data_IF_723068432500
#
_entry.id   IF_723068432500
#
_cell.length_a   1.000
_cell.length_b   1.000
_cell.length_c   1.000
_cell.angle_alpha   90.00
_cell.angle_beta   90.00
_cell.angle_gamma   90.00
#
_symmetry.space_group_name_H-M   'P 1'
#
loop_
_entity.id
_entity.type
_entity.pdbx_description
1 polymer ?
#
# COMPACT_ATOMS: atom_id res chain seq x y z
N UNK A 1 3.32 -21.42 20.03
CA UNK A 1 2.92 -20.25 20.22
C UNK A 1 3.27 -19.32 18.53
N UNK A 2 2.90 -18.21 18.43
CA UNK A 2 2.94 -17.51 17.24
C UNK A 2 4.55 -17.37 16.91
N UNK A 3 5.25 -17.05 17.67
CA UNK A 3 7.18 -16.47 17.52
C UNK A 3 7.95 -18.32 16.91
N UNK A 4 7.21 -19.15 17.61
CA UNK A 4 8.23 -20.91 16.84
C UNK A 4 7.60 -20.41 15.14
N UNK A 5 6.76 -19.92 14.75
CA UNK A 5 6.07 -19.85 13.14
C UNK A 5 7.06 -18.63 12.68
N UNK A 6 7.65 -17.40 13.23
CA UNK A 6 7.94 -16.51 12.80
C UNK A 6 7.77 -15.27 12.74
N UNK A 7 5.90 -15.58 12.91
CA UNK A 7 5.04 -14.14 12.43
C UNK A 7 3.95 -13.87 14.27
N UNK A 8 5.25 -13.84 15.05
CA UNK A 8 4.65 -12.69 16.13
C UNK A 8 4.90 -11.28 16.29
N UNK A 9 3.69 -10.46 15.31
CA UNK A 9 3.65 -9.22 15.18
C UNK A 9 2.70 -8.64 16.10
N UNK A 10 3.04 -7.60 16.76
CA UNK A 10 2.38 -6.81 17.89
C UNK A 10 1.64 -5.86 17.44
N UNK A 11 1.91 -5.65 15.85
CA UNK A 11 0.45 -4.77 15.28
C UNK A 11 -0.90 -5.46 15.67
N UNK A 12 -1.76 -4.15 14.98
CA UNK A 12 -3.30 -3.94 15.00
C UNK A 12 -3.84 -4.65 13.75
N UNK A 13 -3.83 -5.65 13.55
CA UNK A 13 -4.13 -6.39 12.11
C UNK A 13 -5.48 -6.23 12.24
N UNK A 14 -6.11 -6.09 10.93
CA UNK A 14 -7.57 -5.59 10.51
C UNK A 14 -8.02 -7.19 9.80
N UNK A 15 -6.89 -7.79 9.15
CA UNK A 15 -7.45 -8.50 8.17
C UNK A 15 -5.65 -9.38 7.88
N UNK A 16 -5.96 -10.77 7.20
CA UNK A 16 -4.92 -11.55 6.75
C UNK A 16 -5.09 -12.32 5.51
N UNK A 17 -4.59 -12.12 4.53
CA UNK A 17 -4.48 -13.05 3.07
C UNK A 17 -3.38 -13.81 3.37
N UNK A 18 -3.77 -15.35 2.65
CA UNK A 18 -3.08 -16.29 2.16
C UNK A 18 -2.70 -16.21 0.88
N UNK A 19 -1.42 -16.11 0.27
CA UNK A 19 -1.02 -15.93 -1.10
C UNK A 19 0.17 -16.51 -1.24
N UNK A 20 -0.07 -17.23 -2.81
CA UNK A 20 0.91 -17.73 -3.18
C UNK A 20 2.04 -16.83 -4.15
N UNK A 21 2.87 -15.59 -3.67
CA UNK A 21 3.10 -14.54 -4.13
C UNK A 21 4.30 -15.13 -5.20
N UNK A 22 5.01 -15.92 -5.11
CA UNK A 22 6.33 -16.58 -6.11
C UNK A 22 6.03 -17.87 -6.34
N UNK A 23 4.90 -18.65 -7.15
CA UNK A 23 3.96 -19.65 -7.44
C UNK A 23 4.96 -20.86 -7.14
N UNK A 24 5.46 -21.28 -5.92
CA UNK A 24 6.47 -22.19 -5.45
C UNK A 24 5.64 -23.16 -4.91
N UNK A 25 4.58 -22.86 -4.70
CA UNK A 25 2.73 -23.49 -4.53
C UNK A 25 2.82 -23.78 -2.85
N UNK A 26 3.66 -23.34 -1.50
CA UNK A 26 3.69 -22.73 -0.51
C UNK A 26 2.98 -21.51 -0.44
N UNK A 27 1.90 -21.79 0.49
CA UNK A 27 1.19 -20.03 1.10
C UNK A 27 1.93 -19.36 1.69
N UNK A 28 2.02 -18.19 1.45
CA UNK A 28 2.85 -16.76 2.21
C UNK A 28 1.69 -16.31 2.70
N UNK A 29 2.14 -14.90 3.18
CA UNK A 29 0.74 -14.14 4.24
C UNK A 29 1.28 -13.32 4.22
N UNK A 30 -0.23 -12.41 3.61
CA UNK A 30 -0.03 -10.98 4.04
C UNK A 30 -1.34 -10.81 5.20
N UNK A 31 -0.36 -9.95 6.17
CA UNK A 31 -1.32 -9.14 7.25
C UNK A 31 -1.49 -7.57 6.95
N UNK A 32 -2.68 -7.36 7.26
CA UNK A 32 -3.19 -5.95 7.16
C UNK A 32 -3.54 -5.25 8.27
N UNK A 33 -2.57 -4.34 8.59
CA UNK A 33 -2.51 -3.91 10.14
C UNK A 33 -3.07 -2.40 9.72
N UNK A 34 -3.59 -1.89 11.30
CA UNK A 34 -4.28 -0.13 11.01
C UNK A 34 -3.86 0.31 12.46
N UNK A 35 -4.23 1.38 12.79
CA UNK A 35 -3.46 2.43 13.22
C UNK A 35 -3.02 1.91 14.75
N UNK A 36 -2.23 1.91 15.37
CA UNK A 36 -1.70 2.31 16.62
C UNK A 36 -1.25 3.41 17.54
N UNK A 37 -0.95 4.42 16.51
CA UNK A 37 -0.39 5.85 16.50
C UNK A 37 -1.26 6.69 17.51
N UNK A 38 -0.65 7.19 18.69
CA UNK A 38 -1.28 8.25 19.29
C UNK A 38 -1.75 9.41 19.33
N UNK A 39 -1.46 9.94 17.98
CA UNK A 39 -1.19 10.70 17.22
C UNK A 39 -2.96 11.17 16.30
N UNK A 40 -4.43 11.29 16.18
CA UNK A 40 -5.09 11.69 15.68
C UNK A 40 -4.83 11.38 14.31
N UNK A 41 -5.92 10.59 13.84
CA UNK A 41 -5.50 10.19 12.24
C UNK A 41 -5.97 11.41 11.00
N UNK A 42 -6.62 12.14 11.56
CA UNK A 42 -7.16 13.13 10.43
C UNK A 42 -6.46 14.66 10.55
N UNK A 43 -5.13 14.33 11.06
CA UNK A 43 -4.08 15.07 11.62
C UNK A 43 -3.31 15.24 9.94
N UNK A 44 -3.62 16.47 9.21
CA UNK A 44 -2.13 16.66 7.99
C UNK A 44 -0.62 16.37 8.64
N UNK A 45 0.08 15.44 8.17
CA UNK A 45 1.44 14.91 8.48
C UNK A 45 1.90 14.54 7.39
N UNK A 46 3.16 14.51 7.07
CA UNK A 46 3.96 13.30 5.91
C UNK A 46 3.60 12.22 5.86
N UNK A 47 3.48 11.75 4.76
CA UNK A 47 3.46 9.78 4.57
C UNK A 47 4.56 8.80 5.43
N UNK A 48 4.59 8.28 6.04
CA UNK A 48 5.65 7.34 6.57
C UNK A 48 5.53 6.19 5.00
N UNK A 49 6.88 6.40 4.53
CA UNK A 49 6.87 5.68 3.66
C UNK A 49 7.99 4.90 3.17
N UNK A 50 9.30 4.88 4.69
CA UNK A 50 9.99 3.72 4.56
C UNK A 50 9.92 2.69 5.31
N UNK A 51 8.48 2.21 5.22
CA UNK A 51 8.51 0.67 6.28
C UNK A 51 8.13 1.18 8.00
N UNK A 52 9.06 1.98 7.88
CA UNK A 52 9.46 2.03 9.57
C UNK A 52 7.98 2.59 10.00
N UNK A 53 6.68 2.46 9.99
CA UNK A 53 5.79 3.30 10.39
C UNK A 53 4.67 1.77 11.08
N UNK A 54 4.47 2.22 13.09
CA UNK A 54 4.14 1.21 13.28
C UNK A 54 2.78 0.36 12.76
N UNK A 55 2.12 1.23 11.79
CA UNK A 55 0.77 0.27 11.25
C UNK A 55 1.51 0.27 9.84
N UNK A 56 2.96 -0.04 9.13
CA UNK A 56 2.81 -0.71 8.25
C UNK A 56 2.18 -2.08 8.39
N UNK A 57 1.77 -2.47 7.06
CA UNK A 57 1.48 -3.89 6.25
C UNK A 57 2.78 -4.74 6.84
N UNK A 58 2.36 -5.93 6.77
CA UNK A 58 3.42 -7.12 6.93
C UNK A 58 3.16 -7.99 5.92
N UNK A 59 4.52 -8.45 5.50
CA UNK A 59 4.37 -9.66 4.19
C UNK A 59 5.31 -10.70 4.76
N UNK A 60 4.69 -11.62 4.14
CA UNK A 60 5.97 -13.05 5.10
C UNK A 60 5.66 -13.93 4.27
N UNK A 61 6.85 -14.57 3.85
CA UNK A 61 7.29 -15.46 2.63
C UNK A 61 7.30 -17.01 3.97
N UNK A 62 6.61 -18.16 3.48
CA UNK A 62 6.45 -19.17 3.48
C UNK A 62 7.88 -19.99 3.19
N UNK A 63 8.54 -21.00 4.49
CA UNK A 63 9.30 -21.56 4.05
C UNK A 63 9.69 -22.60 3.85
N UNK A 64 8.13 -23.48 3.50
CA UNK A 64 8.28 -24.78 2.99
C UNK A 64 8.27 -25.52 4.32
N UNK A 65 8.63 -25.48 5.56
CA UNK A 65 9.08 -26.04 6.73
C UNK A 65 7.92 -25.53 7.99
N UNK A 66 7.19 -24.60 7.65
CA UNK A 66 6.02 -24.12 8.09
C UNK A 66 6.01 -23.17 9.22
N UNK A 67 7.37 -22.69 8.87
CA UNK A 67 7.86 -20.97 9.29
C UNK A 67 7.73 -19.68 8.33
N UNK A 68 8.24 -18.79 8.84
CA UNK A 68 7.66 -17.51 7.86
C UNK A 68 9.05 -16.84 8.25
N UNK A 69 9.72 -15.83 6.83
CA UNK A 69 10.62 -14.90 6.99
C UNK A 69 9.43 -13.89 6.64
N UNK A 70 10.00 -12.47 7.82
CA UNK A 70 9.48 -11.68 7.18
C UNK A 70 9.98 -10.86 5.98
N UNK A 71 9.28 -10.63 4.84
CA UNK A 71 9.48 -9.93 3.27
C UNK A 71 9.38 -8.79 3.29
N UNK A 72 8.74 -8.13 3.95
CA UNK A 72 7.84 -6.80 4.05
C UNK A 72 8.44 -5.55 3.37
N UNK A 73 9.83 -5.19 3.55
CA UNK A 73 10.20 -4.31 2.91
C UNK A 73 11.29 -4.95 1.40
N UNK A 74 11.59 -6.16 1.53
CA UNK A 74 12.17 -6.78 0.49
C UNK A 74 10.85 -6.38 -0.82
N UNK A 75 9.93 -7.12 -0.26
CA UNK A 75 8.59 -6.80 -0.82
C UNK A 75 7.98 -5.76 -1.50
N UNK A 76 8.85 -4.58 -0.95
CA UNK A 76 8.46 -2.96 -1.40
C UNK A 76 7.00 -2.36 -0.57
N UNK A 77 6.74 -3.49 0.60
CA UNK A 77 5.26 -2.58 1.31
C UNK A 77 6.00 -2.04 2.90
N UNK A 78 6.29 -0.51 2.05
CA UNK A 78 6.57 0.32 2.87
C UNK A 78 5.85 1.46 3.25
N UNK A 79 4.87 1.86 2.71
CA UNK A 79 3.50 2.70 3.19
C UNK A 79 3.17 2.18 4.65
N UNK A 80 2.88 3.06 5.10
CA UNK A 80 2.10 3.17 6.06
C UNK A 80 0.55 3.14 5.98
N UNK A 81 -0.15 1.70 6.81
CA UNK A 81 -1.17 1.35 6.48
C UNK A 81 -2.18 2.06 7.58
N UNK A 82 -3.79 2.43 6.84
CA UNK A 82 -5.11 2.39 7.80
C UNK A 82 -5.65 1.45 7.33
N UNK A 83 -5.30 0.21 7.47
CA UNK A 83 -5.93 -1.03 6.40
C UNK A 83 -7.73 -1.16 6.71
N UNK A 84 -8.32 -1.31 6.46
CA UNK A 84 -9.85 -1.50 6.23
C UNK A 84 -9.80 -2.83 5.75
N UNK A 85 -10.06 -3.35 4.02
CA UNK A 85 -9.99 -4.50 3.70
C UNK A 85 -8.77 -4.80 2.57
N UNK A 86 -8.63 -6.20 2.44
CA UNK A 86 -7.61 -6.59 1.38
C UNK A 86 -8.21 -7.87 0.83
N UNK A 87 -8.15 -7.43 -0.67
CA UNK A 87 -8.08 -8.46 -1.79
C UNK A 87 -7.04 -8.97 -2.75
N UNK A 88 -6.95 -10.04 -2.80
CA UNK A 88 -6.10 -10.56 -3.80
C UNK A 88 -6.88 -11.36 -5.23
N UNK A 89 -5.93 -10.59 -6.30
CA UNK A 89 -6.34 -11.04 -7.57
C UNK A 89 -5.35 -11.17 -8.16
N UNK A 90 -5.39 -11.82 -9.90
CA UNK A 90 -4.90 -11.25 -10.61
C UNK A 90 -5.29 -10.06 -11.41
N UNK A 91 -5.30 -9.33 -11.40
CA UNK A 91 -6.21 -7.93 -11.90
C UNK A 91 -5.42 -7.54 -13.54
N UNK A 92 -4.26 -7.87 -13.64
CA UNK A 92 -3.32 -7.74 -15.21
C UNK A 92 -3.54 -9.40 -16.20
N UNK A 93 -3.95 -10.19 -15.35
CA UNK A 93 -3.97 -11.44 -16.42
C UNK A 93 -2.36 -11.78 -16.50
N UNK A 94 -1.36 -11.94 -15.79
CA UNK A 94 -0.42 -12.23 -16.23
C UNK A 94 0.23 -13.13 -15.34
N UNK A 95 -0.69 -13.96 -14.76
CA UNK A 95 -1.13 -15.70 -13.91
C UNK A 95 -0.57 -15.23 -12.45
N UNK A 96 0.27 -14.01 -11.75
CA UNK A 96 0.57 -13.73 -10.49
C UNK A 96 -0.62 -13.07 -9.71
N UNK A 97 -0.59 -13.22 -8.32
CA UNK A 97 -1.38 -12.79 -7.74
C UNK A 97 -1.25 -11.45 -7.23
N UNK A 98 -1.84 -10.29 -7.63
CA UNK A 98 -1.89 -8.76 -6.81
C UNK A 98 -2.43 -8.82 -5.85
N UNK A 99 -1.95 -7.78 -5.14
CA UNK A 99 -3.13 -7.35 -3.39
C UNK A 99 -2.94 -5.63 -3.39
N UNK A 100 -4.48 -5.66 -3.39
CA UNK A 100 -5.59 -4.96 -3.22
C UNK A 100 -5.16 -4.07 -1.74
N UNK A 101 -4.98 -3.10 -1.07
CA UNK A 101 -5.35 -2.16 0.01
C UNK A 101 -6.51 -1.34 0.16
N UNK A 102 -7.62 -1.24 0.79
CA UNK A 102 -8.29 -0.27 1.09
C UNK A 102 -7.85 0.71 2.34
N UNK A 103 -7.52 1.92 2.23
CA UNK A 103 -7.12 2.68 3.38
C UNK A 103 -7.88 3.48 3.81
N UNK A 104 -7.96 3.94 5.21
CA UNK A 104 -8.56 5.41 5.53
C UNK A 104 -7.25 6.35 5.46
N UNK A 105 -7.63 7.63 6.19
CA UNK A 105 -7.09 8.73 6.31
C UNK A 105 -5.99 9.35 5.29
N UNK A 106 -4.64 9.91 5.81
CA UNK A 106 -3.79 9.95 5.28
C UNK A 106 -3.38 9.30 4.34
N UNK A 107 -3.06 7.46 4.15
CA UNK A 107 -2.53 6.80 3.11
C UNK A 107 -4.04 6.50 1.69
N UNK A 108 -3.18 6.48 0.72
CA UNK A 108 -3.89 6.41 -0.48
C UNK A 108 -4.79 4.79 -0.62
N UNK A 109 -5.97 4.46 -1.22
CA UNK A 109 -5.51 3.18 -1.66
C UNK A 109 -4.93 2.75 -2.06
N UNK A 110 -4.27 1.41 -2.01
CA UNK A 110 -2.93 0.88 -2.48
C UNK A 110 -2.96 -0.61 -3.56
N UNK A 111 -2.52 -0.47 -5.04
CA UNK A 111 -2.47 -1.65 -5.53
C UNK A 111 -1.12 -2.21 -5.43
N UNK A 112 -0.79 -3.33 -4.88
CA UNK A 112 0.74 -4.18 -5.32
C UNK A 112 0.53 -4.69 -6.79
N UNK A 113 1.51 -4.72 -7.64
CA UNK A 113 1.09 -5.62 -8.89
C UNK A 113 2.66 -6.25 -8.35
N UNK A 114 1.94 -7.66 -8.69
CA UNK A 114 3.34 -8.46 -8.25
C UNK A 114 4.05 -8.74 -9.93
N UNK A 115 4.83 -8.14 -10.02
CA UNK A 115 5.54 -7.87 -11.66
C UNK A 115 6.67 -9.14 -11.76
N UNK A 116 6.71 -9.93 -10.97
CA UNK A 116 7.99 -11.19 -10.65
C UNK A 116 9.17 -10.73 -10.82
N UNK A 117 9.68 -9.76 -10.45
CA UNK A 117 10.91 -8.86 -10.80
C UNK A 117 10.66 -7.66 -12.11
N UNK A 118 10.46 -6.69 -11.91
CA UNK A 118 10.58 -5.51 -12.68
C UNK A 118 9.53 -5.57 -14.41
N UNK A 119 8.76 -3.94 -14.37
CA UNK A 119 8.19 -3.93 -15.07
C UNK A 119 8.79 -3.31 -16.72
N UNK A 120 10.58 -2.97 -16.54
CA UNK A 120 10.86 -2.68 -17.36
C UNK A 120 11.88 -2.93 -17.97
N UNK A 121 12.68 -3.98 -17.12
CA UNK A 121 13.86 -5.22 -16.92
C UNK A 121 14.95 -3.82 -15.99
N UNK A 122 14.95 -3.06 -15.33
CA UNK A 122 15.72 -2.37 -14.64
C UNK A 122 16.23 -3.18 -13.36
N UNK A 123 15.51 -4.08 -13.03
CA UNK A 123 15.98 -4.29 -11.64
C UNK A 123 15.46 -3.31 -10.16
N UNK A 124 14.63 -2.41 -10.19
CA UNK A 124 13.72 -1.75 -9.47
C UNK A 124 12.48 -2.03 -9.20
N UNK A 125 12.04 -2.03 -8.08
CA UNK A 125 10.84 -2.44 -7.43
C UNK A 125 9.79 -0.83 -8.21
N UNK A 126 8.55 -1.20 -9.12
CA UNK A 126 7.67 -0.52 -9.48
C UNK A 126 6.45 -0.26 -8.68
N UNK A 127 5.80 0.56 -8.33
CA UNK A 127 4.36 0.78 -7.68
C UNK A 127 3.06 1.59 -8.34
N UNK A 128 2.17 0.71 -8.45
CA UNK A 128 0.76 1.61 -8.70
C UNK A 128 -0.03 1.93 -7.95
N UNK A 129 -0.34 3.00 -7.86
CA UNK A 129 -1.81 3.49 -6.68
C UNK A 129 -3.07 3.66 -7.68
N UNK A 130 -4.04 3.49 -6.73
CA UNK A 130 -5.21 3.31 -7.75
C UNK A 130 -6.41 4.23 -6.56
N UNK A 131 -6.62 5.20 -6.68
CA UNK A 131 -7.71 6.48 -6.48
C UNK A 131 -8.86 6.34 -6.37
N UNK A 132 -10.21 5.50 -5.91
CA UNK A 132 -11.36 5.46 -6.00
C UNK A 132 -11.62 7.06 -6.57
N UNK A 133 -11.85 6.63 -8.05
CA UNK A 133 -12.73 8.00 -8.90
C UNK A 133 -13.86 6.75 -8.49
N UNK A 134 -15.21 7.41 -8.25
CA UNK A 134 -16.46 7.19 -8.58
C UNK A 134 -16.72 7.56 -9.99
N UNK A 135 -17.00 6.90 -10.83
CA UNK A 135 -17.44 6.71 -12.35
C UNK A 135 -18.41 7.51 -12.71
N UNK A 136 -19.79 8.13 -11.54
CA UNK A 136 -20.04 9.80 -12.10
C UNK A 136 -20.15 10.41 -10.77
N UNK A 137 -20.17 11.80 -11.07
CA UNK A 137 -20.84 13.26 -10.68
C UNK A 137 -21.06 12.71 -9.46
N UNK A 138 -22.54 12.17 -9.65
CA UNK A 138 -23.21 11.96 -8.59
C UNK A 138 -22.72 11.03 -7.16
N UNK A 139 -21.83 10.32 -7.51
CA UNK A 139 -20.65 9.56 -6.37
C UNK A 139 -19.88 10.21 -5.83
N UNK A 140 -19.42 11.31 -6.71
CA UNK A 140 -18.15 12.14 -5.89
C UNK A 140 -18.73 13.04 -5.02
N UNK A 141 -20.24 13.68 -5.13
CA UNK A 141 -20.50 14.78 -4.43
C UNK A 141 -21.12 14.47 -3.23
N UNK A 142 -20.97 12.97 -2.95
CA UNK A 142 -21.74 11.99 -1.59
C UNK A 142 -20.78 11.40 -0.64
N UNK A 143 -19.14 11.11 -1.34
CA UNK A 143 -18.48 10.74 -0.97
C UNK A 143 -17.18 11.48 -0.39
N UNK A 144 -17.38 13.04 -1.32
CA UNK A 144 -16.14 13.90 -0.66
C UNK A 144 -16.45 15.22 -0.12
N UNK A 145 -15.94 15.19 0.92
CA UNK A 145 -15.97 16.45 1.69
C UNK A 145 -15.75 17.84 0.74
N UNK A 146 -16.99 19.02 1.46
CA UNK A 146 -16.20 19.91 0.74
C UNK A 146 -15.13 20.59 1.15
N UNK A 147 -13.92 21.03 0.58
CA UNK A 147 -12.74 21.41 0.68
C UNK A 147 -12.64 23.06 1.00
N UNK A 148 -12.41 23.64 2.10
CA UNK A 148 -12.06 24.87 2.58
C UNK A 148 -10.52 25.37 1.91
N UNK A 149 -10.46 26.82 2.12
CA UNK A 149 -9.67 27.38 1.70
C UNK A 149 -8.65 27.26 2.71
N UNK A 150 -8.48 26.77 3.75
CA UNK A 150 -7.66 26.97 4.55
C UNK A 150 -6.96 25.55 4.55
N UNK A 151 -7.88 24.55 3.87
CA UNK A 151 -7.15 23.17 3.12
C UNK A 151 -6.56 23.48 2.37
N UNK A 152 -6.78 24.25 1.51
CA UNK A 152 -6.00 24.64 -0.09
C UNK A 152 -4.37 24.76 0.57
N UNK A 153 -4.85 25.81 1.18
CA UNK A 153 -2.83 26.79 1.78
C UNK A 153 -2.35 25.96 2.87
N UNK A 154 -3.03 24.98 3.78
CA UNK A 154 -2.19 24.01 4.12
C UNK A 154 -1.82 22.80 3.40
N UNK A 155 -2.67 22.27 2.44
CA UNK A 155 -1.80 21.23 1.36
C UNK A 155 -0.52 22.24 0.59
N UNK A 156 -0.55 23.46 -0.42
CA UNK A 156 0.54 23.87 -0.80
C UNK A 156 1.89 24.36 0.47
N UNK A 157 1.52 24.58 1.70
CA UNK A 157 2.16 24.96 2.50
C UNK A 157 3.37 23.39 3.23
N UNK A 158 2.25 22.29 3.03
CA UNK A 158 3.18 21.07 3.41
C UNK A 158 3.31 20.31 1.99
N UNK A 159 3.29 20.53 1.29
CA UNK A 159 3.89 19.97 -0.16
C UNK A 159 2.60 18.65 -0.24
N UNK A 160 1.81 18.74 -0.06
CA UNK A 160 0.43 17.45 -0.31
C UNK A 160 -0.06 18.36 -1.26
N UNK A 161 -0.34 17.28 -2.75
CA UNK A 161 -0.71 17.14 -3.97
C UNK A 161 -1.92 17.80 -3.87
N UNK A 162 -2.94 18.87 -5.08
CA UNK A 162 -4.60 18.84 -4.77
C UNK A 162 -4.73 17.36 -4.54
N UNK A 163 -5.95 16.95 -3.91
CA UNK A 163 -6.55 15.81 -4.44
C UNK A 163 -7.99 16.17 -5.04
N UNK A 164 -7.16 15.99 -6.34
CA UNK A 164 -8.10 15.16 -7.36
C UNK A 164 -7.68 13.96 -7.64
N UNK A 165 -8.92 12.89 -7.71
CA UNK A 165 -9.36 11.73 -7.64
C UNK A 165 -8.84 11.48 -8.65
N UNK A 166 -7.55 10.93 -9.12
CA UNK A 166 -7.56 10.44 -10.22
C UNK A 166 -6.28 9.24 -10.55
N UNK A 167 -6.66 8.78 -11.25
CA UNK A 167 -5.19 7.50 -11.11
C UNK A 167 -3.89 8.20 -11.19
N UNK A 168 -2.90 7.74 -10.55
CA UNK A 168 -1.58 8.41 -10.67
C UNK A 168 -0.30 7.26 -11.10
N UNK A 169 0.33 7.27 -12.37
CA UNK A 169 1.45 5.86 -12.49
C UNK A 169 2.77 6.75 -12.14
N UNK A 170 3.57 6.68 -10.97
CA UNK A 170 4.82 7.23 -10.48
C UNK A 170 5.94 6.66 -11.09
N UNK A 171 6.51 6.88 -12.33
CA UNK A 171 7.89 6.19 -12.87
C UNK A 171 8.75 6.64 -12.59
N UNK A 172 9.77 5.52 -12.73
CA UNK A 172 11.08 5.63 -11.51
C UNK A 172 12.19 6.26 -12.77
N UNK A 173 12.51 7.09 -12.67
CA UNK A 173 13.77 7.52 -13.90
C UNK A 173 15.04 6.88 -14.13
N UNK A 174 15.40 6.38 -13.01
CA UNK A 174 16.63 6.10 -12.67
C UNK A 174 17.68 6.81 -11.21
N UNK A 175 18.64 5.98 -11.14
CA UNK A 175 19.65 6.66 -10.03
C UNK A 175 19.91 8.04 -10.07
N UNK A 176 19.18 8.58 -8.81
CA UNK A 176 19.92 10.06 -8.94
C UNK A 176 19.30 10.92 -9.60
N UNK A 177 17.94 10.84 -10.05
CA UNK A 177 16.76 11.21 -11.02
C UNK A 177 15.64 11.18 -9.96
N UNK A 178 14.90 12.24 -10.00
CA UNK A 178 13.25 12.33 -9.68
C UNK A 178 12.13 11.38 -10.52
N UNK A 179 11.35 10.75 -9.21
CA UNK A 179 10.07 10.43 -10.44
C UNK A 179 9.63 11.51 -11.19
N UNK A 180 8.62 10.60 -12.60
CA UNK A 180 8.10 11.26 -13.13
C UNK A 180 6.58 10.57 -12.72
N UNK A 181 5.79 11.74 -13.23
CA UNK A 181 3.90 11.35 -12.72
C UNK A 181 3.63 11.45 -13.93
N UNK A 182 2.89 10.45 -14.89
CA UNK A 182 2.04 10.26 -15.72
C UNK A 182 0.37 10.02 -15.17
N UNK A 183 0.05 11.25 -15.79
CA UNK A 183 -1.50 10.69 -15.15
C UNK A 183 -2.09 11.94 -15.02
#
# INVERSE_FOLDING_TARGET
MASEYGIADSGNSMGAAFIDYDLDGDLDLYVLNNEQSISVPTNYRQKIVDGSAINNDKFYRNNGDGTFTDVTIEAGITIEGFGLGLAVSDLNNDGWPDVHVSNDYVTNDILYINNQDDFNNDGMPDLFTIDMLGEDNYRKKTTIGRNSYQVYTSNEQWGYEYQHVRNMLHLNNGSGLPFSEIG
#
